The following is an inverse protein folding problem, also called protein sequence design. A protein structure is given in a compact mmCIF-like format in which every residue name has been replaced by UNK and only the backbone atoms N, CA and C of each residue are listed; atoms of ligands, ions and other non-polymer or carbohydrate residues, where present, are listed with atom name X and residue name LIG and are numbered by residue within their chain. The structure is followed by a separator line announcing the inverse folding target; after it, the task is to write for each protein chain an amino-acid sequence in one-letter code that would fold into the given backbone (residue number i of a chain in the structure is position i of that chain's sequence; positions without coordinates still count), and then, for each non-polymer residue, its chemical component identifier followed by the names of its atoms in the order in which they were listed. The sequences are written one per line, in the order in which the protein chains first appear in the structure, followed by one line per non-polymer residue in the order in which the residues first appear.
data_IF_206458808801
#
_entry.id   IF_206458808801
#
_cell.length_a   1.000
_cell.length_b   1.000
_cell.length_c   1.000
_cell.angle_alpha   90.00
_cell.angle_beta   90.00
_cell.angle_gamma   90.00
#
_symmetry.space_group_name_H-M   'P 1'
#
loop_
_entity.id
_entity.type
_entity.pdbx_description
1 polymer ?
#
# COMPACT_ATOMS: atom_id res chain seq x y z
N UNK A 1 19.02 -16.12 3.96
CA UNK A 1 19.32 -17.95 4.12
C UNK A 1 19.80 -18.00 2.61
N UNK A 2 20.54 -16.87 2.07
CA UNK A 2 20.92 -16.99 0.77
C UNK A 2 22.38 -17.38 0.75
N UNK A 3 23.09 -16.96 1.96
CA UNK A 3 24.44 -16.54 2.23
C UNK A 3 25.40 -17.67 2.75
N UNK A 4 25.17 -18.75 3.46
CA UNK A 4 25.34 -19.90 3.99
C UNK A 4 26.32 -19.12 5.32
N UNK A 5 25.60 -18.32 5.62
CA UNK A 5 26.04 -17.47 7.29
C UNK A 5 25.16 -18.26 8.41
N UNK A 6 25.53 -17.99 9.79
CA UNK A 6 24.94 -18.53 10.83
C UNK A 6 24.26 -17.50 11.37
N UNK A 7 22.82 -17.87 11.17
CA UNK A 7 21.70 -16.82 11.69
C UNK A 7 21.59 -17.09 13.29
N UNK A 8 21.58 -15.92 13.88
CA UNK A 8 21.32 -16.06 15.43
C UNK A 8 19.87 -16.51 15.68
N UNK A 9 19.43 -16.86 16.45
CA UNK A 9 17.56 -17.74 16.37
C UNK A 9 17.30 -18.14 15.05
N UNK A 10 17.39 -19.03 14.42
CA UNK A 10 16.83 -19.18 12.99
C UNK A 10 15.56 -19.88 12.92
N UNK A 11 15.26 -20.42 14.16
CA UNK A 11 13.87 -20.44 13.67
C UNK A 11 12.90 -19.65 14.51
N UNK A 12 13.17 -18.18 14.76
CA UNK A 12 12.26 -16.98 15.27
C UNK A 12 11.77 -16.74 14.42
N UNK A 13 10.26 -16.80 14.07
CA UNK A 13 9.51 -16.29 13.02
C UNK A 13 9.52 -14.96 12.35
N UNK A 14 9.43 -14.55 11.17
CA UNK A 14 9.58 -12.96 11.16
C UNK A 14 8.31 -12.68 11.06
N UNK A 15 8.41 -11.59 11.59
CA UNK A 15 7.12 -10.70 12.41
C UNK A 15 7.37 -9.26 13.31
N UNK A 16 6.01 -8.59 13.05
CA UNK A 16 6.35 -7.11 13.64
C UNK A 16 5.35 -7.53 14.83
N UNK A 17 5.39 -6.94 16.45
CA UNK A 17 4.60 -6.89 17.29
C UNK A 17 4.63 -5.85 17.78
N UNK A 18 3.35 -5.03 17.67
CA UNK A 18 2.97 -3.81 18.74
C UNK A 18 2.20 -3.81 20.08
N UNK A 19 2.96 -3.42 20.96
CA UNK A 19 2.45 -3.43 21.94
C UNK A 19 2.17 -2.11 22.62
N UNK A 20 1.13 -2.13 23.22
CA UNK A 20 0.27 -0.37 23.60
C UNK A 20 0.23 -0.75 25.18
N UNK A 21 0.95 0.55 25.95
CA UNK A 21 0.73 0.17 27.28
C UNK A 21 0.01 2.36 27.93
N UNK A 22 -1.00 2.05 28.21
CA UNK A 22 -1.75 3.30 28.36
C UNK A 22 -1.19 3.78 29.39
N UNK A 23 -1.22 3.46 30.21
CA UNK A 23 -0.26 3.77 31.68
C UNK A 23 0.90 4.14 31.57
N UNK A 24 1.66 3.37 31.04
CA UNK A 24 3.11 3.95 30.73
C UNK A 24 3.59 4.86 30.04
N UNK A 25 2.01 5.20 28.97
CA UNK A 25 1.86 5.98 27.83
C UNK A 25 3.21 5.56 26.94
N UNK A 26 3.69 4.34 26.66
CA UNK A 26 4.00 3.73 25.91
C UNK A 26 3.63 2.88 24.75
N UNK A 27 4.33 2.89 23.54
CA UNK A 27 4.31 2.12 22.22
C UNK A 27 5.53 1.28 21.66
N UNK A 28 5.55 0.10 22.06
CA UNK A 28 6.72 -0.93 21.51
C UNK A 28 6.71 -1.16 20.28
N UNK A 29 7.34 -1.61 19.15
CA UNK A 29 7.13 -2.12 18.44
C UNK A 29 8.36 -2.74 18.31
N UNK A 30 8.32 -4.16 17.98
CA UNK A 30 9.44 -5.07 17.88
C UNK A 30 9.50 -5.62 16.20
N UNK A 31 10.09 -5.85 15.96
CA UNK A 31 11.00 -6.82 14.86
C UNK A 31 11.59 -7.92 15.41
N UNK A 32 11.40 -9.01 14.09
CA UNK A 32 12.67 -9.99 14.01
C UNK A 32 13.09 -10.42 13.30
N UNK A 33 13.44 -9.39 12.47
CA UNK A 33 14.31 -8.89 11.53
C UNK A 33 16.07 -8.97 11.69
N UNK A 34 16.51 -8.74 10.78
CA UNK A 34 18.04 -8.53 11.03
C UNK A 34 18.94 -7.94 11.84
N UNK A 35 18.31 -7.36 12.80
CA UNK A 35 18.81 -6.22 14.01
C UNK A 35 19.89 -4.96 13.07
N UNK A 36 21.18 -4.84 14.24
CA UNK A 36 21.85 -3.87 14.00
C UNK A 36 23.02 -4.62 14.71
N UNK A 37 24.15 -4.44 14.14
CA UNK A 37 25.54 -4.15 15.26
C UNK A 37 25.73 -2.41 15.67
N UNK A 38 26.60 -2.41 16.47
CA UNK A 38 27.00 -1.21 17.37
C UNK A 38 27.25 0.07 15.97
N UNK A 39 28.30 -0.48 15.16
CA UNK A 39 28.90 0.66 13.98
C UNK A 39 27.47 0.67 12.95
N UNK A 40 25.91 -0.33 13.07
CA UNK A 40 25.08 0.07 12.25
C UNK A 40 24.43 1.35 12.78
N UNK A 41 24.20 0.63 13.80
CA UNK A 41 23.39 1.93 14.99
C UNK A 41 23.77 2.98 14.84
N UNK A 42 24.97 3.16 14.98
CA UNK A 42 25.58 4.20 15.04
C UNK A 42 25.09 5.18 13.63
N UNK A 43 25.87 4.31 12.38
CA UNK A 43 25.97 5.08 11.17
C UNK A 43 24.20 5.14 11.01
N UNK A 44 23.05 4.47 10.84
CA UNK A 44 21.58 4.21 10.83
C UNK A 44 21.16 5.48 11.68
N UNK A 45 21.24 5.39 13.04
CA UNK A 45 19.87 6.40 13.70
C UNK A 45 21.32 7.84 14.28
N UNK A 46 22.40 7.32 13.94
CA UNK A 46 23.21 8.97 14.60
C UNK A 46 23.45 9.76 13.34
N UNK A 47 23.11 9.28 12.28
CA UNK A 47 22.69 10.05 11.07
C UNK A 47 21.78 10.27 10.81
N UNK A 48 21.32 11.50 10.36
CA UNK A 48 20.00 12.11 9.26
C UNK A 48 19.88 11.97 8.27
N UNK A 49 19.12 11.25 7.55
CA UNK A 49 19.22 10.78 6.35
C UNK A 49 20.00 9.54 5.65
N UNK A 50 20.52 8.79 6.89
CA UNK A 50 20.97 7.58 6.36
C UNK A 50 20.51 6.12 6.33
N UNK A 51 19.95 5.64 5.08
CA UNK A 51 19.28 4.10 5.35
C UNK A 51 20.48 3.29 5.03
N UNK A 52 20.21 2.29 5.36
CA UNK A 52 20.94 1.01 5.53
C UNK A 52 20.60 0.15 4.28
N UNK A 53 19.11 0.60 4.01
CA UNK A 53 18.60 -0.16 2.55
C UNK A 53 19.13 -0.32 1.82
N UNK A 54 19.69 1.08 1.36
CA UNK A 54 20.48 1.61 0.11
C UNK A 54 21.78 1.01 0.18
N UNK A 55 22.51 1.02 1.05
CA UNK A 55 23.43 -0.03 1.04
C UNK A 55 23.51 -1.46 0.72
N UNK A 56 22.57 -1.92 1.60
CA UNK A 56 22.11 -3.19 1.34
C UNK A 56 21.88 -3.26 -0.26
N UNK A 57 21.00 -2.59 -0.99
CA UNK A 57 20.55 -3.16 -2.74
C UNK A 57 21.79 -2.93 -3.27
N UNK A 58 22.85 -1.91 -2.77
CA UNK A 58 23.97 -1.90 -3.38
C UNK A 58 24.91 -3.18 -3.52
N UNK A 59 25.12 -3.98 -2.15
CA UNK A 59 25.80 -5.11 -2.42
C UNK A 59 25.25 -6.24 -2.52
N UNK A 60 23.85 -6.12 -3.21
CA UNK A 60 22.96 -7.36 -3.67
C UNK A 60 23.28 -7.06 -5.07
N UNK A 61 23.04 -5.85 -6.01
CA UNK A 61 23.01 -5.68 -7.43
C UNK A 61 24.33 -6.34 -7.56
N UNK A 62 25.49 -6.79 -6.79
CA UNK A 62 26.48 -7.62 -8.21
C UNK A 62 26.00 -9.00 -8.50
N UNK A 63 24.85 -9.82 -7.09
CA UNK A 63 24.53 -11.14 -7.64
C UNK A 63 23.19 -10.84 -7.72
N UNK A 64 22.65 -11.17 -8.98
CA UNK A 64 21.19 -11.14 -9.92
C UNK A 64 20.27 -10.28 -8.93
N UNK A 65 19.36 -9.59 -9.40
CA UNK A 65 17.95 -8.78 -8.73
C UNK A 65 17.44 -9.19 -8.01
N UNK A 66 17.48 -9.69 -6.13
CA UNK A 66 16.65 -10.38 -5.94
C UNK A 66 15.11 -9.31 -5.66
N UNK A 67 14.11 -9.51 -5.82
CA UNK A 67 12.95 -9.53 -5.57
C UNK A 67 12.50 -8.59 -4.32
N UNK A 68 13.73 -7.41 -3.87
CA UNK A 68 13.61 -6.76 -2.24
C UNK A 68 12.62 -5.41 -2.58
N UNK A 69 11.47 -5.86 -2.06
CA UNK A 69 10.69 -4.76 -1.82
C UNK A 69 11.17 -3.97 -0.12
N UNK A 70 11.74 -3.31 -0.44
CA UNK A 70 12.41 -2.28 0.56
C UNK A 70 11.57 -0.94 0.72
N UNK A 71 11.13 -0.31 1.58
CA UNK A 71 10.24 0.76 1.47
C UNK A 71 11.56 1.53 2.24
N UNK A 72 12.07 0.96 2.92
CA UNK A 72 13.13 2.30 4.16
C UNK A 72 14.13 3.11 2.90
N UNK A 73 14.11 4.27 2.58
CA UNK A 73 15.01 4.60 1.29
C UNK A 73 15.80 5.95 1.92
N UNK A 74 15.12 6.44 2.47
CA UNK A 74 15.64 7.84 2.89
C UNK A 74 16.16 7.83 4.39
N UNK A 75 15.83 7.13 5.43
CA UNK A 75 16.36 7.11 6.39
C UNK A 75 16.15 8.10 7.48
N UNK A 76 15.06 8.88 6.85
CA UNK A 76 14.23 9.52 8.02
C UNK A 76 12.63 9.23 8.51
N UNK A 77 11.91 8.27 8.35
CA UNK A 77 11.18 8.16 8.91
C UNK A 77 11.09 7.61 9.95
N UNK A 78 12.17 6.95 10.50
CA UNK A 78 12.47 6.78 12.05
C UNK A 78 12.13 7.97 12.57
N UNK A 79 12.85 9.52 12.45
CA UNK A 79 12.97 10.08 13.10
C UNK A 79 11.31 11.33 13.24
N UNK A 80 10.02 10.51 12.68
CA UNK A 80 8.86 10.85 12.69
C UNK A 80 8.37 10.58 14.42
N UNK A 81 9.03 9.61 14.81
CA UNK A 81 8.73 9.24 16.55
C UNK A 81 9.18 10.35 16.93
N UNK A 82 10.19 11.06 17.04
CA UNK A 82 10.42 12.29 17.98
C UNK A 82 8.92 13.48 17.44
N UNK A 83 8.10 13.24 16.71
CA UNK A 83 6.57 14.44 16.61
C UNK A 83 5.73 13.66 17.72
N UNK A 84 6.27 12.62 18.12
CA UNK A 84 4.95 12.08 19.15
C UNK A 84 5.28 11.54 20.24
N UNK A 85 6.77 11.24 20.65
CA UNK A 85 7.14 10.85 21.90
C UNK A 85 8.73 11.86 22.73
N UNK A 86 8.79 12.03 23.50
CA UNK A 86 9.53 12.75 24.03
C UNK A 86 11.17 12.23 24.56
N UNK A 87 10.80 10.70 24.08
CA UNK A 87 11.84 9.62 24.20
C UNK A 87 11.53 8.32 23.31
N UNK A 88 12.69 8.26 22.68
CA UNK A 88 12.95 6.93 22.27
C UNK A 88 14.10 6.11 22.12
N UNK A 89 13.67 4.44 22.58
CA UNK A 89 14.74 3.81 23.14
C UNK A 89 14.44 2.65 21.57
N UNK A 90 15.64 1.93 21.65
CA UNK A 90 16.33 1.28 20.43
C UNK A 90 16.83 0.20 21.25
N UNK A 91 16.58 -0.76 21.08
CA UNK A 91 17.03 -2.03 21.33
C UNK A 91 17.53 -2.88 20.69
N UNK A 92 18.71 -3.46 19.88
CA UNK A 92 18.70 -4.04 18.57
C UNK A 92 20.14 -5.02 18.97
N UNK A 93 19.81 -6.42 18.08
CA UNK A 93 21.28 -7.30 17.82
C UNK A 93 21.26 -7.95 16.51
N UNK A 94 22.01 -7.68 15.70
CA UNK A 94 22.31 -8.21 14.44
C UNK A 94 22.30 -10.01 14.69
N UNK A 95 21.55 -10.29 13.42
CA UNK A 95 21.26 -11.41 12.96
C UNK A 95 22.58 -12.50 12.85
N UNK A 96 24.12 -11.77 13.00
CA UNK A 96 25.21 -12.53 12.74
C UNK A 96 25.15 -13.21 13.83
N UNK A 97 25.21 -12.79 15.07
CA UNK A 97 25.42 -12.78 16.55
C UNK A 97 26.96 -12.70 17.08
N UNK A 98 27.38 -12.39 16.67
CA UNK A 98 28.90 -11.55 16.65
C UNK A 98 28.67 -10.62 17.66
N UNK A 99 28.20 -9.93 18.10
CA UNK A 99 28.21 -9.05 19.05
C UNK A 99 26.95 -9.47 20.01
N UNK A 100 26.80 -8.37 21.10
CA UNK A 100 26.03 -8.58 22.57
C UNK A 100 24.92 -7.53 21.58
N UNK A 101 23.80 -7.32 22.21
CA UNK A 101 22.57 -6.50 22.16
C UNK A 101 22.85 -5.54 22.59
N UNK A 102 22.95 -4.30 21.21
CA UNK A 102 22.92 -2.78 21.70
C UNK A 102 21.33 -1.96 22.25
N UNK A 103 22.04 -0.71 23.08
CA UNK A 103 20.58 -0.29 23.41
C UNK A 103 21.20 1.23 23.29
N UNK A 104 20.16 2.17 22.31
CA UNK A 104 20.36 3.63 21.69
C UNK A 104 19.19 4.38 22.40
N UNK A 105 19.13 5.55 23.19
CA UNK A 105 18.71 6.21 23.51
C UNK A 105 18.61 7.76 23.06
N UNK A 106 17.59 8.35 22.83
CA UNK A 106 17.47 9.90 22.84
C UNK A 106 16.04 10.81 22.88
N UNK A 107 15.87 11.91 23.42
CA UNK A 107 15.09 12.38 23.17
C UNK A 107 14.92 13.49 22.35
N UNK A 108 15.66 13.35 20.85
CA UNK A 108 15.54 14.34 19.86
C UNK A 108 16.31 15.62 20.17
N UNK A 109 16.67 16.03 20.60
CA UNK A 109 17.43 16.97 21.30
C UNK A 109 19.09 17.43 20.41
N UNK A 110 19.00 16.42 19.66
CA UNK A 110 20.94 16.62 19.17
C UNK A 110 21.47 15.29 19.72
N UNK A 111 21.40 14.79 20.34
CA UNK A 111 22.29 13.69 21.32
C UNK A 111 22.08 12.33 21.32
N UNK A 112 22.77 11.52 21.57
CA UNK A 112 21.78 10.14 21.84
C UNK A 112 22.92 9.13 22.74
N UNK A 113 22.67 8.44 23.38
CA UNK A 113 23.44 7.66 24.05
C UNK A 113 23.17 5.97 23.26
N UNK A 114 24.44 5.47 23.42
CA UNK A 114 24.62 3.86 23.36
C UNK A 114 25.39 3.09 24.69
N UNK A 115 24.47 2.16 24.92
CA UNK A 115 25.08 1.17 26.19
C UNK A 115 24.47 -0.09 25.64
N UNK A 116 25.50 -1.18 26.41
CA UNK A 116 25.44 -2.62 25.63
C UNK A 116 24.08 -2.95 26.72
N UNK A 117 22.51 -3.80 25.91
CA UNK A 117 22.09 -4.28 26.56
C UNK A 117 21.77 -5.73 26.39
N UNK A 118 23.21 -6.67 26.49
CA UNK A 118 23.41 -8.08 26.97
C UNK A 118 22.81 -9.10 25.83
N UNK A 119 22.11 -10.42 26.14
CA UNK A 119 21.96 -11.39 24.90
C UNK A 119 20.17 -10.76 24.68
N UNK A 120 19.94 -10.15 23.83
CA UNK A 120 19.22 -10.02 22.85
C UNK A 120 18.87 -11.00 22.22
N UNK A 121 17.35 -11.52 21.78
CA UNK A 121 17.44 -12.02 20.22
C UNK A 121 17.58 -10.94 19.06
N UNK A 122 17.68 -11.78 18.27
CA UNK A 122 18.00 -10.41 16.93
C UNK A 122 16.83 -10.16 16.36
N UNK A 123 17.00 -8.56 15.90
CA UNK A 123 15.82 -8.12 15.32
C UNK A 123 15.61 -6.63 16.75
N UNK A 124 14.98 -5.53 15.91
CA UNK A 124 15.18 -4.17 16.75
C UNK A 124 13.62 -4.30 17.80
N UNK A 125 13.57 -3.38 19.01
CA UNK A 125 12.74 -3.00 20.09
C UNK A 125 13.03 -1.72 19.94
N UNK A 126 12.20 -1.16 19.46
CA UNK A 126 11.69 0.19 19.52
C UNK A 126 10.50 1.01 20.46
N UNK A 127 11.18 1.63 21.55
CA UNK A 127 10.25 2.08 22.86
C UNK A 127 9.39 3.18 22.02
N UNK A 128 8.47 3.89 22.44
CA UNK A 128 8.16 4.96 22.22
C UNK A 128 7.53 5.75 23.65
N UNK A 129 8.01 6.98 23.82
CA UNK A 129 7.86 7.61 25.59
C UNK A 129 6.51 8.48 24.93
N UNK A 130 5.27 8.92 24.65
CA UNK A 130 4.42 9.33 24.11
C UNK A 130 4.50 10.34 25.40
N UNK A 131 4.48 11.87 24.31
CA UNK A 131 3.82 12.96 25.42
C UNK A 131 2.61 13.07 25.86
N UNK A 132 2.60 13.90 26.66
CA UNK A 132 1.18 14.17 27.15
C UNK A 132 -0.10 13.94 26.27
N UNK A 133 0.40 15.43 25.59
CA UNK A 133 -0.48 15.43 24.28
C UNK A 133 -0.87 14.68 23.46
N UNK A 134 -0.17 13.47 23.09
CA UNK A 134 -0.07 12.29 22.18
C UNK A 134 -0.33 11.03 22.81
N UNK A 135 -0.67 10.92 24.03
CA UNK A 135 -0.63 9.99 24.78
C UNK A 135 -1.79 8.87 24.18
N UNK A 136 -2.93 8.93 23.34
CA UNK A 136 -4.31 9.09 22.53
C UNK A 136 -3.41 7.90 21.73
N UNK A 137 -2.19 7.84 21.18
CA UNK A 137 -1.58 6.35 20.31
C UNK A 137 -1.63 5.43 21.04
N UNK A 138 -1.25 5.45 22.30
CA UNK A 138 -1.50 4.36 23.59
C UNK A 138 -3.03 4.02 23.33
N UNK A 139 -3.82 4.43 22.70
CA UNK A 139 -5.24 3.42 22.40
C UNK A 139 -4.88 2.58 21.48
N UNK A 140 -5.59 1.19 21.56
CA UNK A 140 -5.36 0.22 20.96
C UNK A 140 -6.11 0.06 19.87
N UNK A 141 -7.44 1.20 19.43
CA UNK A 141 -8.07 0.78 18.88
C UNK A 141 -7.84 2.18 17.68
N UNK A 142 -7.24 3.14 17.98
CA UNK A 142 -6.43 3.75 17.37
C UNK A 142 -5.24 3.06 16.56
N UNK A 143 -4.28 2.55 17.26
CA UNK A 143 -3.19 1.91 16.50
C UNK A 143 -3.91 0.36 15.74
N UNK A 144 -4.92 -0.14 16.00
CA UNK A 144 -5.82 -0.88 15.00
C UNK A 144 -5.54 -0.25 13.79
N UNK A 145 -6.74 0.60 13.99
CA UNK A 145 -7.02 1.67 13.24
C UNK A 145 -6.15 2.27 12.19
N UNK A 146 -4.59 2.33 12.67
CA UNK A 146 -3.40 3.24 11.69
C UNK A 146 -3.25 1.86 10.71
N UNK A 147 -2.87 0.99 11.71
CA UNK A 147 -1.71 -0.51 10.67
C UNK A 147 -3.43 -0.78 10.10
N UNK A 148 -4.14 -0.99 10.13
CA UNK A 148 -4.96 -1.56 9.17
C UNK A 148 -4.75 -0.90 8.02
N UNK A 149 -4.96 0.86 8.12
CA UNK A 149 -4.95 1.55 6.87
C UNK A 149 -3.96 1.88 6.08
N UNK A 150 -2.55 1.42 6.67
CA UNK A 150 -1.44 1.97 6.19
C UNK A 150 -0.84 0.48 5.73
N UNK A 151 -0.75 0.04 6.97
CA UNK A 151 0.22 -1.54 6.39
C UNK A 151 -0.32 -3.01 6.82
N UNK A 152 -1.82 -3.00 5.93
CA UNK A 152 -2.63 -4.09 6.38
C UNK A 152 -2.22 -5.13 4.86
N UNK A 153 -1.69 -4.60 3.76
CA UNK A 153 -0.84 -5.82 3.13
C UNK A 153 0.39 -5.94 3.03
N UNK A 154 1.11 -5.48 3.88
CA UNK A 154 2.46 -5.56 4.68
C UNK A 154 2.68 -7.23 4.41
N UNK A 155 3.66 -7.96 3.82
CA UNK A 155 4.29 -9.26 3.65
C UNK A 155 4.59 -9.98 5.20
N UNK A 156 4.89 -9.12 5.96
CA UNK A 156 4.94 -9.50 7.13
C UNK A 156 3.88 -9.51 8.35
N UNK A 157 3.52 -10.70 8.94
CA UNK A 157 2.66 -10.70 10.28
C UNK A 157 2.74 -9.40 11.28
N UNK A 158 1.94 -8.70 11.05
CA UNK A 158 1.84 -8.02 12.50
C UNK A 158 1.03 -7.88 13.57
N UNK A 159 1.36 -8.10 14.72
CA UNK A 159 0.74 -8.56 16.21
C UNK A 159 0.48 -7.00 16.22
N UNK A 160 -0.86 -6.45 16.96
CA UNK A 160 -1.45 -5.78 17.69
C UNK A 160 -1.24 -6.44 19.29
N UNK A 161 -1.18 -6.25 20.72
CA UNK A 161 -0.90 -7.16 21.67
C UNK A 161 -1.13 -8.87 21.62
N UNK A 162 -0.52 -9.16 20.65
CA UNK A 162 -0.26 -10.82 20.45
C UNK A 162 -1.63 -10.88 19.29
N UNK A 163 -2.54 -10.22 18.85
CA UNK A 163 -3.64 -10.27 18.18
C UNK A 163 -2.69 -9.76 16.30
N UNK A 164 -2.96 -11.15 15.55
CA UNK A 164 -2.60 -10.39 14.08
C UNK A 164 -3.59 -9.59 13.65
N UNK A 165 -3.06 -8.78 13.00
CA UNK A 165 -4.00 -7.50 12.16
C UNK A 165 -3.85 -7.53 10.91
N UNK A 166 -3.19 -7.39 10.17
CA UNK A 166 -2.69 -7.41 8.75
C UNK A 166 -3.25 -8.75 8.00
N UNK A 167 -4.14 -9.28 8.46
CA UNK A 167 -5.01 -10.58 7.46
C UNK A 167 -5.57 -9.93 6.17
N UNK A 168 -5.19 -9.68 5.54
CA UNK A 168 -5.96 -9.29 4.39
C UNK A 168 -4.87 -9.35 3.13
N UNK A 169 -5.02 -10.38 1.92
CA UNK A 169 -3.94 -10.42 1.30
C UNK A 169 -4.21 -9.22 0.62
N UNK A 170 -2.99 -9.34 -0.42
CA UNK A 170 -3.03 -7.79 -1.64
C UNK A 170 -2.80 -8.44 -2.69
N UNK A 171 -4.19 -8.62 -3.12
CA UNK A 171 -4.58 -9.60 -4.23
C UNK A 171 -4.69 -9.16 -6.22
N UNK A 172 -4.04 -7.98 -6.13
CA UNK A 172 -4.16 -7.29 -6.89
C UNK A 172 -1.97 -7.79 -7.65
N UNK A 173 -1.74 -8.46 -6.81
CA UNK A 173 0.10 -9.20 -6.52
C UNK A 173 -0.08 -10.11 -7.02
N UNK A 174 -1.31 -11.28 -6.60
CA UNK A 174 -1.35 -12.70 -6.78
C UNK A 174 -1.43 -13.02 -8.62
N UNK A 175 -1.34 -14.20 -8.97
CA UNK A 175 -1.17 -14.43 -10.28
C UNK A 175 -2.80 -14.57 -10.11
N UNK A 176 -3.58 -14.58 -11.37
CA UNK A 176 -4.83 -14.31 -11.56
C UNK A 176 -5.62 -15.52 -11.53
N UNK A 177 -4.71 -16.98 -11.80
CA UNK A 177 -5.23 -18.41 -12.23
C UNK A 177 -5.02 -18.62 -10.59
N UNK A 178 -4.55 -18.27 -9.62
CA UNK A 178 -4.57 -18.33 -8.22
C UNK A 178 -5.64 -18.27 -7.58
N UNK A 179 -6.24 -17.30 -7.98
CA UNK A 179 -7.40 -16.50 -7.02
C UNK A 179 -8.78 -17.42 -7.23
N UNK A 180 -9.34 -17.43 -6.26
CA UNK A 180 -10.84 -18.19 -6.93
C UNK A 180 -11.80 -16.50 -6.68
N UNK A 181 -13.36 -16.91 -7.59
CA UNK A 181 -13.79 -15.60 -8.04
C UNK A 181 -14.32 -15.09 -6.39
N UNK A 182 -14.26 -15.86 -5.58
CA UNK A 182 -15.32 -15.13 -3.84
C UNK A 182 -14.10 -14.90 -3.51
N UNK A 183 -13.07 -15.32 -3.56
CA UNK A 183 -11.84 -14.01 -2.72
C UNK A 183 -11.87 -12.97 -3.40
N UNK A 184 -12.16 -12.59 -4.99
CA UNK A 184 -12.23 -11.37 -5.83
C UNK A 184 -13.26 -10.39 -4.95
N UNK A 185 -14.34 -11.06 -4.49
CA UNK A 185 -15.67 -10.27 -4.22
C UNK A 185 -15.71 -10.21 -2.78
N UNK A 186 -14.91 -10.82 -1.68
CA UNK A 186 -14.29 -10.89 -0.12
C UNK A 186 -13.20 -9.56 -0.52
N UNK A 187 -12.52 -9.36 -1.44
CA UNK A 187 -11.56 -8.10 -1.43
C UNK A 187 -12.45 -6.88 -1.79
N UNK A 188 -13.40 -6.86 -2.89
CA UNK A 188 -14.17 -5.64 -3.25
C UNK A 188 -15.24 -5.42 -2.10
N UNK A 189 -16.17 -6.26 -1.39
CA UNK A 189 -16.09 -6.13 -0.22
C UNK A 189 -15.43 -4.85 0.80
N UNK A 190 -14.38 -5.38 1.31
CA UNK A 190 -13.49 -5.05 1.95
C UNK A 190 -12.82 -3.58 1.34
N UNK A 191 -12.24 -3.13 0.37
CA UNK A 191 -11.97 -2.28 -0.40
C UNK A 191 -12.89 -1.00 -0.84
N UNK A 192 -14.07 -1.37 -1.11
CA UNK A 192 -15.04 -0.26 -1.49
C UNK A 192 -15.94 -0.04 -0.75
N UNK A 193 -15.81 -1.37 0.61
CA UNK A 193 -17.39 -0.93 1.80
C UNK A 193 -18.51 -1.37 0.92
N UNK A 194 -19.04 -1.73 0.06
CA UNK A 194 -19.98 -2.33 -0.91
C UNK A 194 -20.27 -3.43 -0.37
N UNK A 195 -21.18 -3.89 0.13
CA UNK A 195 -21.98 -5.54 0.59
C UNK A 195 -22.15 -6.22 -1.11
N UNK A 196 -22.72 -5.22 -1.95
CA UNK A 196 -23.44 -6.03 -3.59
C UNK A 196 -21.79 -6.46 -4.72
N UNK A 197 -21.77 -7.30 -4.81
CA UNK A 197 -21.28 -7.93 -5.96
C UNK A 197 -20.49 -6.52 -6.93
N UNK A 198 -19.38 -6.13 -7.48
CA UNK A 198 -19.11 -5.58 -8.84
C UNK A 198 -19.51 -6.62 -10.03
N UNK A 199 -20.38 -4.87 -10.83
CA UNK A 199 -20.17 -5.39 -12.07
C UNK A 199 -19.31 -6.13 -13.57
N UNK A 200 -18.14 -5.47 -13.08
CA UNK A 200 -17.37 -5.28 -14.00
C UNK A 200 -15.49 -5.62 -12.74
N UNK A 201 -14.72 -6.24 -12.98
CA UNK A 201 -13.62 -6.46 -12.52
C UNK A 201 -12.19 -6.51 -13.43
N UNK A 202 -11.76 -5.57 -13.52
CA UNK A 202 -10.07 -5.46 -14.47
C UNK A 202 -8.70 -5.79 -13.72
N UNK A 203 -8.25 -6.78 -13.17
CA UNK A 203 -7.01 -7.00 -12.61
C UNK A 203 -5.92 -7.29 -13.53
N UNK A 204 -4.77 -6.83 -13.38
CA UNK A 204 -3.74 -6.28 -14.48
C UNK A 204 -2.22 -6.22 -13.99
N UNK A 205 -1.23 -6.69 -14.64
CA UNK A 205 -0.04 -6.31 -13.84
C UNK A 205 0.66 -6.10 -15.67
N UNK A 206 1.83 -4.97 -15.21
CA UNK A 206 2.71 -4.80 -16.56
C UNK A 206 3.90 -4.18 -15.96
N UNK A 207 4.76 -4.71 -16.32
CA UNK A 207 6.30 -4.01 -16.41
C UNK A 207 6.87 -2.91 -16.84
N UNK A 208 6.80 -2.68 -17.91
CA UNK A 208 6.52 -1.37 -18.27
C UNK A 208 5.56 -0.91 -19.24
N UNK A 209 5.86 0.80 -19.74
CA UNK A 209 6.54 1.39 -19.24
C UNK A 209 7.09 1.50 -17.63
N UNK A 210 6.16 1.25 -16.89
CA UNK A 210 6.08 1.11 -15.67
C UNK A 210 5.76 -0.04 -14.82
N UNK A 211 5.86 -0.54 -13.87
CA UNK A 211 5.33 -1.81 -12.75
C UNK A 211 4.39 -1.26 -12.37
N UNK A 212 3.23 -2.02 -12.74
CA UNK A 212 2.53 -1.96 -12.00
C UNK A 212 1.43 -3.25 -11.80
N UNK A 213 0.64 -3.11 -10.90
CA UNK A 213 -0.23 -4.05 -10.09
C UNK A 213 -1.54 -3.58 -10.23
N UNK A 214 -2.48 -3.94 -10.43
CA UNK A 214 -3.91 -3.03 -10.56
C UNK A 214 -5.32 -4.03 -10.05
N UNK A 215 -5.93 -3.91 -9.27
CA UNK A 215 -7.24 -4.75 -9.12
C UNK A 215 -8.23 -3.96 -9.08
N UNK A 216 -9.01 -3.40 -10.31
CA UNK A 216 -10.24 -2.35 -10.38
C UNK A 216 -11.11 -3.03 -10.30
N UNK A 217 -12.62 -2.50 -9.72
CA UNK A 217 -13.33 -2.97 -9.80
C UNK A 217 -15.09 -1.41 -10.26
N UNK A 218 -16.04 -1.95 -11.22
CA UNK A 218 -17.07 -0.91 -11.02
C UNK A 218 -17.86 -1.35 -9.94
N UNK A 219 -18.98 -0.57 -9.66
CA UNK A 219 -19.33 -1.05 -8.81
C UNK A 219 -21.05 -1.34 -9.11
N UNK A 220 -21.51 -2.06 -8.61
CA UNK A 220 -22.71 -2.58 -9.08
C UNK A 220 -24.13 -1.35 -9.46
N UNK A 221 -23.82 -0.46 -8.50
CA UNK A 221 -24.68 0.81 -8.80
C UNK A 221 -24.14 1.93 -9.35
N UNK A 222 -24.47 2.95 -10.09
CA UNK A 222 -24.18 4.38 -9.83
C UNK A 222 -24.98 5.37 -8.59
N UNK A 223 -24.37 5.74 -7.84
CA UNK A 223 -24.79 6.27 -6.75
C UNK A 223 -25.24 7.82 -7.08
N UNK A 224 -24.23 8.73 -8.02
CA UNK A 224 -24.54 9.97 -8.84
C UNK A 224 -26.21 9.74 -9.28
N UNK A 225 -26.34 8.37 -10.26
CA UNK A 225 -27.85 8.62 -10.94
C UNK A 225 -28.67 8.07 -9.46
N UNK A 226 -28.38 7.98 -8.77
CA UNK A 226 -29.59 8.27 -7.22
C UNK A 226 -29.93 9.41 -6.55
N UNK A 227 -29.16 10.70 -6.99
CA UNK A 227 -29.55 12.26 -6.98
C UNK A 227 -28.23 12.14 -5.85
N UNK A 228 -27.18 11.35 -5.31
CA UNK A 228 -25.74 11.75 -4.47
C UNK A 228 -25.29 12.85 -5.14
N UNK A 229 -24.03 13.16 -4.48
CA UNK A 229 -23.01 14.16 -4.93
C UNK A 229 -22.34 13.55 -6.07
N UNK A 230 -21.76 14.40 -6.43
CA UNK A 230 -20.24 14.13 -7.37
C UNK A 230 -19.52 13.13 -6.32
N UNK A 231 -19.18 11.77 -6.91
CA UNK A 231 -18.32 10.74 -6.28
C UNK A 231 -17.11 11.22 -6.50
N UNK A 232 -16.24 11.30 -5.64
CA UNK A 232 -14.67 10.85 -6.00
C UNK A 232 -13.70 9.77 -6.09
N UNK A 233 -12.59 9.62 -6.69
CA UNK A 233 -12.27 8.59 -7.11
C UNK A 233 -12.44 7.61 -5.42
N UNK A 234 -12.34 6.52 -5.69
CA UNK A 234 -11.99 5.81 -4.68
C UNK A 234 -10.81 4.48 -4.53
N UNK A 235 -10.12 5.00 -5.74
CA UNK A 235 -9.42 4.09 -5.83
C UNK A 235 -7.99 4.60 -4.78
N UNK A 236 -6.92 3.47 -4.08
CA UNK A 236 -6.15 3.53 -3.06
C UNK A 236 -5.21 3.58 -4.56
N UNK A 237 -3.88 4.53 -4.24
CA UNK A 237 -2.22 4.27 -4.49
C UNK A 237 -1.72 3.58 -3.04
N UNK A 238 -0.96 2.48 -4.03
CA UNK A 238 -0.05 1.60 -3.04
C UNK A 238 1.34 1.83 -3.46
N UNK A 239 2.35 1.55 -3.00
CA UNK A 239 4.17 1.71 -3.42
C UNK A 239 4.30 0.45 -2.93
N UNK A 240 4.37 -0.96 -2.77
CA UNK A 240 5.09 -1.88 -2.76
C UNK A 240 4.44 -2.20 -1.41
N UNK A 241 2.81 -2.50 -2.13
CA UNK A 241 1.88 -2.89 -0.61
C UNK A 241 1.48 -1.70 0.80
N UNK A 242 2.05 -0.75 0.32
CA UNK A 242 2.19 0.33 1.91
C UNK A 242 1.44 1.17 1.06
N UNK A 243 0.23 2.10 1.79
CA UNK A 243 -0.86 2.92 1.18
C UNK A 243 -0.14 3.59 1.19
N UNK A 244 0.32 4.63 -0.11
CA UNK A 244 0.65 6.50 0.08
C UNK A 244 -0.30 7.13 -0.02
N UNK A 245 -1.29 6.66 -0.55
CA UNK A 245 -2.53 8.00 -0.87
C UNK A 245 -3.76 7.01 -0.59
N UNK A 246 -4.73 7.30 0.08
CA UNK A 246 -6.44 7.27 -0.27
C UNK A 246 -7.02 7.74 -0.75
N UNK A 247 -7.66 7.44 -1.80
CA UNK A 247 -8.72 7.96 -2.77
C UNK A 247 -7.74 8.75 -3.72
N UNK A 248 -7.13 8.21 -4.23
CA UNK A 248 -5.59 8.80 -5.19
C UNK A 248 -6.31 9.92 -6.39
N UNK A 249 -6.01 10.75 -5.85
CA UNK A 249 -6.13 11.97 -6.89
C UNK A 249 -5.33 11.99 -7.99
N UNK A 250 -6.13 12.43 -9.05
CA UNK A 250 -5.10 12.89 -10.27
C UNK A 250 -4.43 11.46 -10.89
N UNK A 251 -5.14 9.94 -10.09
CA UNK A 251 -4.78 8.82 -10.66
C UNK A 251 -5.69 8.45 -11.86
N UNK A 252 -6.94 8.61 -12.16
CA UNK A 252 -7.74 8.97 -13.31
C UNK A 252 -8.54 10.36 -13.52
N UNK A 253 -8.44 10.04 -14.97
CA UNK A 253 -9.69 11.49 -15.43
C UNK A 253 -10.88 11.23 -14.95
N UNK A 254 -11.54 12.30 -14.58
CA UNK A 254 -12.62 12.21 -14.14
C UNK A 254 -13.84 11.47 -14.41
N UNK A 255 -14.23 11.45 -15.77
CA UNK A 255 -14.84 10.59 -16.15
C UNK A 255 -15.18 9.09 -15.32
N UNK A 256 -14.03 8.34 -14.61
CA UNK A 256 -13.31 7.40 -13.93
C UNK A 256 -13.74 7.44 -12.19
N UNK A 257 -13.94 8.37 -12.10
CA UNK A 257 -14.47 8.41 -10.71
C UNK A 257 -15.31 7.37 -10.02
N UNK A 258 -15.87 7.09 -10.88
CA UNK A 258 -16.94 5.25 -10.20
C UNK A 258 -15.86 4.42 -9.74
N UNK A 259 -14.65 4.25 -10.40
CA UNK A 259 -13.69 2.72 -10.48
C UNK A 259 -13.55 2.94 -8.59
N UNK A 260 -13.40 1.72 -8.26
CA UNK A 260 -12.77 1.37 -6.36
C UNK A 260 -11.77 0.41 -7.03
N UNK A 261 -10.76 0.62 -6.06
CA UNK A 261 -9.77 -0.73 -6.00
C UNK A 261 -8.38 -0.40 -5.20
N UNK A 262 -7.58 -1.26 -5.78
CA UNK A 262 -6.26 -1.00 -5.59
C UNK A 262 -5.39 -0.44 -7.00
N UNK A 263 -4.72 0.42 -6.93
CA UNK A 263 -3.45 0.11 -8.19
C UNK A 263 -1.91 0.66 -6.95
N UNK A 264 -0.59 -0.71 -7.52
CA UNK A 264 0.41 -0.68 -6.89
C UNK A 264 1.55 -0.44 -7.13
N UNK A 265 2.65 0.64 -7.60
CA UNK A 265 3.68 0.88 -8.51
C UNK A 265 5.00 0.95 -7.47
N UNK A 266 6.01 0.14 -8.09
CA UNK A 266 7.22 -0.17 -7.29
C UNK A 266 7.67 1.44 -7.98
N UNK A 267 7.57 1.79 -9.23
CA UNK A 267 8.63 3.05 -9.51
C UNK A 267 8.07 4.53 -8.81
N UNK A 268 7.09 4.48 -8.10
CA UNK A 268 6.60 5.57 -7.81
C UNK A 268 7.67 5.98 -6.83
N UNK A 269 8.40 7.81 -7.45
CA UNK A 269 9.01 8.26 -6.32
C UNK A 269 8.90 8.64 -5.13
N UNK A 270 8.61 7.66 -3.62
CA UNK A 270 8.10 8.36 -2.88
C UNK A 270 9.34 9.29 -2.03
N UNK A 271 8.57 10.58 -2.09
CA UNK A 271 8.89 12.02 -1.31
C UNK A 271 9.72 11.64 0.04
N UNK A 272 10.21 12.36 0.81
CA UNK A 272 10.78 12.02 2.44
C UNK A 272 9.16 11.81 3.70
N UNK A 273 8.42 13.06 3.29
CA UNK A 273 7.04 12.66 3.45
C UNK A 273 5.73 11.50 3.52
N UNK A 274 6.24 11.24 2.31
CA UNK A 274 5.11 10.16 1.47
C UNK A 274 3.87 10.52 1.30
N UNK A 275 3.69 11.93 1.53
CA UNK A 275 2.13 12.38 1.74
C UNK A 275 1.39 13.11 0.39
N UNK A 276 2.57 13.44 -0.55
CA UNK A 276 2.17 13.92 -1.63
C UNK A 276 3.19 13.27 -3.14
N UNK A 277 2.61 12.87 -3.55
CA UNK A 277 3.86 12.45 -5.04
C UNK A 277 3.39 13.70 -5.79
N UNK A 278 4.60 14.65 -6.05
CA UNK A 278 5.04 15.87 -6.51
C UNK A 278 5.63 15.53 -7.71
N UNK A 279 5.45 14.39 -8.12
CA UNK A 279 5.96 13.91 -9.81
C UNK A 279 4.82 14.17 -10.96
N UNK A 280 4.57 15.20 -11.14
CA UNK A 280 3.17 15.03 -11.77
C UNK A 280 3.45 14.30 -13.34
N UNK A 281 4.49 14.48 -14.02
CA UNK A 281 4.76 13.61 -14.94
C UNK A 281 4.59 11.75 -14.88
N UNK A 282 4.89 11.63 -13.49
CA UNK A 282 4.90 9.62 -13.45
C UNK A 282 3.22 9.88 -13.38
N UNK A 283 2.51 10.47 -12.52
CA UNK A 283 1.10 10.28 -12.42
C UNK A 283 0.37 10.47 -13.66
N UNK A 284 0.81 11.03 -14.41
CA UNK A 284 0.15 11.48 -15.94
C UNK A 284 0.42 10.12 -16.53
N UNK A 285 1.79 9.48 -16.26
CA UNK A 285 2.49 8.21 -17.30
C UNK A 285 1.23 6.94 -16.91
N UNK A 286 1.11 7.06 -15.24
CA UNK A 286 0.08 5.95 -14.65
C UNK A 286 -1.14 6.10 -15.00
N UNK A 287 -1.73 7.23 -15.10
CA UNK A 287 -3.22 7.55 -15.38
C UNK A 287 -3.09 7.14 -17.39
N UNK A 288 -2.15 8.02 -18.12
CA UNK A 288 -2.45 7.07 -19.30
C UNK A 288 -2.58 5.66 -19.76
N UNK A 289 -1.49 4.83 -19.16
CA UNK A 289 -1.69 3.35 -19.24
C UNK A 289 -2.73 2.63 -18.29
N UNK A 290 -2.97 3.02 -17.32
CA UNK A 290 -4.30 2.59 -16.47
C UNK A 290 -5.66 2.76 -17.56
N UNK A 291 -5.84 3.99 -18.06
CA UNK A 291 -6.91 4.46 -18.31
C UNK A 291 -7.43 3.75 -20.00
N UNK A 292 -5.60 3.54 -20.66
CA UNK A 292 -5.68 2.87 -22.12
C UNK A 292 -6.26 1.54 -21.52
N UNK A 293 -5.59 0.79 -20.56
CA UNK A 293 -5.65 -0.30 -20.40
C UNK A 293 -7.51 -0.60 -19.84
N UNK A 294 -7.37 0.22 -19.30
CA UNK A 294 -9.17 -0.12 -19.00
C UNK A 294 -10.70 0.40 -19.78
N UNK A 295 -9.80 1.17 -21.22
CA UNK A 295 -10.70 1.32 -22.09
C UNK A 295 -10.30 -0.16 -22.95
N UNK A 296 -9.43 -0.73 -23.01
CA UNK A 296 -9.06 -1.53 -23.45
C UNK A 296 -10.12 -3.08 -22.78
N UNK A 297 -9.96 -2.68 -21.61
CA UNK A 297 -10.98 -4.22 -21.10
C UNK A 297 -12.27 -3.77 -21.25
N UNK A 298 -12.82 -2.78 -21.16
CA UNK A 298 -14.45 -2.59 -21.96
C UNK A 298 -14.45 -2.74 -23.44
N UNK A 299 -13.64 -2.50 -24.15
CA UNK A 299 -13.68 -2.91 -25.79
C UNK A 299 -13.76 -4.31 -25.54
N UNK A 300 -12.71 -5.00 -25.06
CA UNK A 300 -12.84 -6.80 -25.20
C UNK A 300 -13.96 -7.42 -24.16
N UNK A 301 -14.76 -6.67 -23.04
CA UNK A 301 -15.96 -7.35 -22.74
C UNK A 301 -17.18 -6.96 -23.60
N UNK A 302 -16.96 -5.54 -24.33
CA UNK A 302 -18.24 -6.18 -25.62
C UNK A 302 -18.25 -7.09 -26.15
N UNK A 303 -16.81 -8.16 -26.75
CA UNK A 303 -16.90 -9.17 -27.55
C UNK A 303 -17.43 -10.36 -26.67
N UNK A 304 -16.28 -10.38 -25.77
CA UNK A 304 -16.55 -11.77 -24.57
C UNK A 304 -17.50 -11.87 -23.66
N UNK A 305 -18.29 -10.33 -23.24
CA UNK A 305 -19.63 -10.75 -22.41
C UNK A 305 -20.25 -9.62 -22.44
N UNK A 306 -20.89 -10.10 -23.36
CA UNK A 306 -22.07 -8.70 -23.87
C UNK A 306 -22.64 -7.97 -22.75
N UNK A 307 -23.65 -9.21 -21.90
CA UNK A 307 -24.65 -8.94 -20.78
C UNK A 307 -23.74 -8.24 -20.05
N UNK A 308 -22.45 -8.77 -19.87
CA UNK A 308 -22.14 -7.62 -18.93
C UNK A 308 -21.86 -5.94 -18.90
N UNK A 309 -20.86 -6.05 -20.42
CA UNK A 309 -21.23 -4.96 -21.01
C UNK A 309 -22.52 -3.94 -20.95
N UNK A 310 -23.75 -4.53 -21.29
CA UNK A 310 -24.71 -4.07 -21.30
C UNK A 310 -25.17 -3.18 -20.14
N UNK A 311 -24.86 -4.44 -18.61
CA UNK A 311 -25.47 -3.94 -17.75
C UNK A 311 -24.38 -2.71 -17.46
N UNK A 312 -22.92 -2.80 -17.52
CA UNK A 312 -22.16 -1.49 -17.55
C UNK A 312 -22.67 -0.32 -18.14
N UNK A 313 -23.34 -0.25 -19.21
CA UNK A 313 -23.31 0.61 -20.14
C UNK A 313 -24.63 1.21 -19.54
N UNK A 314 -25.66 0.59 -19.32
CA UNK A 314 -27.00 0.65 -18.47
C UNK A 314 -26.87 2.20 -17.29
N UNK A 315 -25.80 1.72 -16.43
CA UNK A 315 -25.34 2.44 -16.06
C UNK A 315 -24.49 3.52 -15.62
N UNK A 316 -23.41 3.27 -16.36
CA UNK A 316 -21.97 4.54 -16.45
C UNK A 316 -22.27 4.81 -18.26
N UNK A 317 -23.14 4.68 -18.82
CA UNK A 317 -22.70 5.66 -20.67
C UNK A 317 -22.87 6.92 -20.40
N UNK A 318 -23.47 7.16 -19.08
CA UNK A 318 -23.39 9.03 -18.79
C UNK A 318 -21.60 9.31 -19.01
N UNK A 319 -20.75 8.28 -18.09
CA UNK A 319 -19.32 8.83 -17.43
C UNK A 319 -18.66 8.35 -18.70
N UNK A 320 -18.50 7.20 -19.68
CA UNK A 320 -18.18 7.01 -21.06
C UNK A 320 -18.53 8.44 -22.11
N UNK A 321 -19.65 8.89 -22.19
CA UNK A 321 -20.33 10.00 -22.77
C UNK A 321 -19.59 11.41 -22.45
N UNK A 322 -19.09 11.31 -21.05
CA UNK A 322 -18.19 12.94 -20.46
C UNK A 322 -17.01 12.47 -21.09
N UNK A 323 -16.41 11.19 -20.95
CA UNK A 323 -15.34 10.76 -21.69
C UNK A 323 -15.09 11.26 -22.89
N UNK A 324 -16.07 10.84 -24.43
CA UNK A 324 -15.79 11.30 -25.41
C UNK A 324 -15.03 13.02 -25.43
N UNK A 325 -15.96 13.38 -24.20
CA UNK A 325 -16.19 15.35 -24.88
C UNK A 325 -15.20 15.49 -24.25
N UNK A 326 -14.61 15.01 -22.68
CA UNK A 326 -12.84 15.68 -22.17
C UNK A 326 -11.72 14.69 -22.12
N UNK A 327 -11.81 13.49 -22.76
CA UNK A 327 -10.51 12.96 -22.64
C UNK A 327 -10.03 13.10 -24.25
N UNK A 328 -9.49 13.98 -24.43
CA UNK A 328 -9.15 13.99 -25.79
C UNK A 328 -8.27 13.10 -26.31
N UNK A 329 -7.18 12.36 -25.48
CA UNK A 329 -6.60 11.43 -26.02
C UNK A 329 -7.06 10.30 -26.30
N UNK A 330 -8.40 9.80 -25.53
CA UNK A 330 -8.75 8.32 -25.64
C UNK A 330 -10.13 8.64 -26.24
N UNK A 331 -10.78 9.74 -27.13
CA UNK A 331 -12.09 10.23 -27.78
C UNK A 331 -12.15 8.71 -28.62
N UNK A 332 -11.71 8.48 -29.51
CA UNK A 332 -11.79 7.25 -30.48
C UNK A 332 -12.49 6.06 -30.33
N UNK A 333 -11.26 5.85 -28.81
CA UNK A 333 -11.52 4.52 -28.60
C UNK A 333 -13.03 4.80 -27.45
N UNK A 334 -13.12 5.55 -27.24
CA UNK A 334 -14.27 5.88 -26.04
C UNK A 334 -15.59 6.23 -27.02
N UNK A 335 -15.17 6.35 -28.47
CA UNK A 335 -16.33 6.36 -29.30
C UNK A 335 -16.99 5.03 -29.96
N UNK A 336 -16.12 4.35 -29.90
CA UNK A 336 -16.42 2.71 -30.04
C UNK A 336 -17.04 1.99 -29.17
N UNK A 337 -16.97 2.56 -27.71
CA UNK A 337 -17.90 1.76 -27.13
C UNK A 337 -19.60 2.38 -26.79
N UNK A 338 -19.77 3.57 -27.50
CA UNK A 338 -20.88 4.30 -27.43
C UNK A 338 -22.36 3.47 -28.39
N UNK A 339 -23.04 3.62 -27.86
CA UNK A 339 -24.52 2.54 -28.42
C UNK A 339 -25.44 3.80 -28.46
N UNK A 340 -26.34 3.19 -30.16
CA UNK A 340 -27.23 3.89 -30.14
C UNK A 340 -28.23 3.93 -29.58
N UNK A 341 -29.21 4.74 -29.40
CA UNK A 341 -30.04 5.06 -28.21
C UNK A 341 -31.72 4.21 -28.77
N UNK A 342 -31.23 3.55 -30.14
CA UNK A 342 -32.21 2.81 -30.42
C UNK A 342 -32.29 0.98 -30.06
N UNK A 343 -31.05 0.98 -29.35
CA UNK A 343 -30.50 -0.84 -28.91
C UNK A 343 -30.19 -0.46 -27.45
N UNK A 344 -30.67 0.83 -26.73
CA UNK A 344 -31.66 0.32 -25.58
C UNK A 344 -33.18 0.23 -25.13
N UNK A 345 -33.81 0.71 -25.85
CA UNK A 345 -35.13 0.29 -25.87
C UNK A 345 -35.49 -0.43 -26.20
N UNK A 346 -35.31 -1.65 -27.09
CA UNK A 346 -35.44 -2.99 -27.12
C UNK A 346 -35.14 -3.66 -25.78
N UNK A 347 -34.54 -3.51 -25.08
CA UNK A 347 -34.08 -3.89 -24.18
C UNK A 347 -34.86 -3.74 -22.71
N UNK A 348 -35.68 -2.57 -22.67
CA UNK A 348 -36.49 -1.66 -21.59
C UNK A 348 -37.88 -2.36 -22.05
N UNK A 349 -38.23 -3.05 -23.58
CA UNK A 349 -39.68 -3.70 -23.71
C UNK A 349 -39.54 -5.51 -23.55
N UNK A 350 -38.24 -5.73 -23.21
CA UNK A 350 -38.55 -6.74 -22.85
C UNK A 350 -38.69 -7.44 -21.18
N UNK A 351 -39.27 -6.57 -20.42
CA UNK A 351 -39.44 -6.95 -19.21
C UNK A 351 -40.51 -6.26 -18.72
#
# INVERSE_FOLDING_TARGET
QTSGKTILNPDLPLKISVEAKKDEKTITITDTGIGMTHAELIQNLGTIAHSGSKAFLKSLQEDKKPDLNLIGQFGVGFYSAFMVADRVTVETRSYTGEEQGWRWISSGGGGYEIEPAGDLPRGTKITLHLTEEQKDFSEKWKLESIIKRYSNFVPVPIELDGNAINTVQALWTRNKSEIKPEEYDEFYKYIAHDSEPPLLRLHFSADAPLAINALLYVPSRNLEASGMARSESEVNLYCRKVLIQPKAKNLFPEWLRFLRGAVDSEDLPLNISRETMQDTSLMAKLNKVITTRFIKFLDETTEKDPDAFNKFYAEYNRFVKEGVVTDFTHKDALGKLLRSEEHTSELQSRF
#
